data_IF_635371657936
#
_entry.id   IF_635371657936
#
_cell.length_a   1.000
_cell.length_b   1.000
_cell.length_c   1.000
_cell.angle_alpha   90.00
_cell.angle_beta   90.00
_cell.angle_gamma   90.00
#
_symmetry.space_group_name_H-M   'P 1'
#
loop_
_entity.id
_entity.type
_entity.pdbx_description
1 polymer ?
#
# COMPACT_ATOMS: atom_id res chain seq x y z
N UNK A 1 5.22 -0.17 16.50
CA UNK A 1 5.90 -0.87 15.94
C UNK A 1 7.15 -0.61 15.22
N UNK A 2 8.38 -1.22 15.26
CA UNK A 2 9.67 -0.87 14.33
C UNK A 2 10.07 -1.03 13.28
N UNK A 3 10.62 -0.09 12.38
CA UNK A 3 10.50 -0.13 11.13
C UNK A 3 10.61 -1.19 10.37
N UNK A 4 11.62 -2.30 10.85
CA UNK A 4 11.83 -3.71 10.57
C UNK A 4 10.65 -5.10 11.24
N UNK A 5 9.77 -4.27 11.72
CA UNK A 5 8.97 -5.36 12.22
C UNK A 5 7.85 -4.83 11.19
N UNK A 6 7.74 -3.53 10.86
CA UNK A 6 6.59 -3.27 9.53
C UNK A 6 7.33 -4.16 8.36
N UNK A 7 8.56 -4.38 8.01
CA UNK A 7 8.89 -4.29 6.56
C UNK A 7 8.76 -6.27 6.17
N UNK A 8 8.93 -6.97 7.47
CA UNK A 8 9.04 -7.92 7.96
C UNK A 8 7.42 -8.11 7.95
N UNK A 9 6.19 -7.82 8.24
CA UNK A 9 5.06 -8.16 8.34
C UNK A 9 4.56 -7.94 6.75
N UNK A 10 5.20 -6.61 6.02
CA UNK A 10 4.76 -6.22 4.74
C UNK A 10 5.58 -7.55 3.87
N UNK A 11 7.09 -7.78 3.81
CA UNK A 11 7.05 -8.71 2.82
C UNK A 11 6.83 -9.98 2.85
N UNK A 12 6.07 -10.80 3.70
CA UNK A 12 5.11 -11.98 3.61
C UNK A 12 3.71 -11.66 3.16
N UNK A 13 3.25 -10.14 3.15
CA UNK A 13 1.96 -10.08 2.84
C UNK A 13 2.06 -9.82 0.91
N UNK A 14 3.14 -9.20 0.77
CA UNK A 14 3.48 -8.72 -0.15
C UNK A 14 3.79 -10.18 -1.12
N UNK A 15 4.20 -11.21 -0.64
CA UNK A 15 4.53 -12.52 -1.51
C UNK A 15 3.35 -12.98 -1.77
N UNK A 16 2.23 -12.91 -0.94
CA UNK A 16 0.94 -13.66 -0.93
C UNK A 16 -0.20 -12.82 -1.80
N UNK A 17 0.20 -11.17 -2.09
CA UNK A 17 -0.42 -10.80 -2.87
C UNK A 17 0.11 -11.07 -4.50
N UNK A 18 1.43 -10.78 -4.63
CA UNK A 18 2.19 -11.31 -5.50
C UNK A 18 1.23 -12.60 -6.14
N UNK A 19 1.67 -13.50 -5.80
CA UNK A 19 0.99 -14.92 -5.74
C UNK A 19 -0.52 -14.84 -7.20
N UNK A 20 -0.96 -13.73 -6.09
CA UNK A 20 -2.70 -13.53 -6.55
C UNK A 20 -2.78 -12.72 -7.90
N UNK A 21 -1.69 -11.70 -7.98
CA UNK A 21 -1.54 -10.93 -9.21
C UNK A 21 -0.91 -11.93 -10.53
N UNK A 22 -0.02 -12.21 -10.37
CA UNK A 22 1.00 -13.76 -11.18
C UNK A 22 -0.17 -14.05 -11.57
N UNK A 23 -1.43 -14.65 -10.85
CA UNK A 23 -2.63 -15.91 -11.25
C UNK A 23 -3.73 -14.94 -11.80
N UNK A 24 -3.38 -13.65 -12.17
CA UNK A 24 -4.55 -12.86 -12.45
C UNK A 24 -5.48 -12.14 -12.12
N UNK A 25 -5.60 -12.92 -10.46
CA UNK A 25 -6.08 -11.79 -9.40
C UNK A 25 -5.94 -10.54 -8.90
N UNK A 26 -6.89 -9.59 -8.57
CA UNK A 26 -6.83 -8.86 -7.66
C UNK A 26 -7.52 -8.84 -6.56
N UNK A 27 -7.11 -8.19 -5.29
CA UNK A 27 -7.73 -8.45 -3.82
C UNK A 27 -8.53 -7.62 -3.38
N UNK A 28 -8.93 -6.15 -3.78
CA UNK A 28 -9.03 -5.52 -3.65
C UNK A 28 -9.79 -4.72 -2.24
N UNK A 29 -9.35 -5.56 -1.22
CA UNK A 29 -9.32 -5.32 0.35
C UNK A 29 -8.24 -5.55 0.85
N UNK A 30 -7.20 -5.26 0.40
CA UNK A 30 -5.76 -5.17 1.16
C UNK A 30 -5.91 -3.93 2.14
N UNK A 31 -5.94 -4.72 3.77
CA UNK A 31 -5.91 -3.72 4.53
C UNK A 31 -5.40 -4.68 6.12
N UNK A 32 -5.16 -3.55 7.22
CA UNK A 32 -4.72 -4.35 8.42
C UNK A 32 -5.68 -5.44 8.83
N UNK A 33 -6.98 -5.19 8.63
CA UNK A 33 -7.96 -5.87 9.28
C UNK A 33 -7.92 -6.99 8.43
N UNK A 34 -7.43 -7.70 7.53
CA UNK A 34 -7.69 -8.79 6.32
C UNK A 34 -5.90 -9.07 6.68
N UNK A 35 -5.37 -8.48 7.41
CA UNK A 35 -4.02 -9.72 7.59
C UNK A 35 -4.11 -9.92 8.96
N UNK A 36 -3.42 -11.62 8.83
CA UNK A 36 -4.00 -12.42 9.84
C UNK A 36 -2.63 -12.77 10.02
N UNK A 37 -1.96 -12.71 11.71
CA UNK A 37 -0.66 -12.78 11.82
C UNK A 37 -0.92 -14.15 13.10
N UNK A 38 -0.21 -14.90 13.21
CA UNK A 38 0.11 -16.09 14.11
C UNK A 38 1.56 -16.42 14.11
N UNK A 39 2.13 -16.36 15.10
CA UNK A 39 3.57 -17.37 15.25
C UNK A 39 4.73 -16.24 14.61
N UNK A 40 4.21 -15.37 14.36
CA UNK A 40 5.41 -14.43 13.20
C UNK A 40 5.01 -14.59 11.92
N UNK A 41 3.85 -15.31 11.51
CA UNK A 41 3.55 -16.01 9.81
C UNK A 41 2.58 -14.86 9.73
N UNK A 42 2.60 -14.17 8.33
CA UNK A 42 1.09 -13.34 7.86
C UNK A 42 0.67 -13.72 6.56
N UNK A 43 -0.51 -13.45 6.80
CA UNK A 43 -1.44 -14.09 5.66
C UNK A 43 -2.53 -12.97 5.33
N UNK A 44 -2.95 -12.94 4.01
CA UNK A 44 -4.06 -12.24 3.66
C UNK A 44 -5.26 -13.19 3.65
N UNK A 45 -6.38 -12.29 4.25
CA UNK A 45 -7.38 -12.91 4.42
C UNK A 45 -8.57 -12.33 3.83
N UNK A 46 -9.74 -12.71 3.79
CA UNK A 46 -11.14 -12.24 3.12
C UNK A 46 -11.28 -12.21 1.90
N UNK A 47 -11.13 -12.21 1.06
CA UNK A 47 -11.61 -12.63 -0.63
C UNK A 47 -13.27 -12.41 -1.03
N UNK A 48 -13.41 -12.08 -0.48
CA UNK A 48 -15.01 -11.85 -0.96
C UNK A 48 -15.04 -10.51 -2.13
N UNK A 49 -13.89 -9.35 -2.20
CA UNK A 49 -14.16 -8.80 -2.72
C UNK A 49 -13.25 -8.98 -4.11
N UNK A 50 -12.38 -10.03 -4.05
CA UNK A 50 -11.50 -10.43 -5.12
C UNK A 50 -11.93 -10.75 -6.25
N UNK A 51 -11.27 -10.57 -7.35
CA UNK A 51 -11.88 -10.24 -8.93
C UNK A 51 -10.94 -11.08 -9.88
N UNK A 52 -10.79 -11.35 -11.36
CA UNK A 52 -9.78 -11.18 -12.30
C UNK A 52 -9.14 -9.70 -12.25
N UNK A 53 -8.16 -9.68 -12.49
CA UNK A 53 -7.40 -8.29 -12.81
C UNK A 53 -7.56 -7.70 -14.37
N UNK A 54 -8.99 -8.13 -14.98
CA UNK A 54 -9.52 -7.11 -15.91
C UNK A 54 -9.55 -5.68 -15.58
N UNK A 55 -9.52 -4.75 -16.10
CA UNK A 55 -9.70 -3.43 -16.17
C UNK A 55 -11.29 -3.63 -15.22
N UNK A 56 -11.03 -2.63 -14.16
CA UNK A 56 -12.55 -2.45 -13.91
C UNK A 56 -13.02 -1.40 -13.43
N UNK A 57 -14.00 -1.51 -13.86
CA UNK A 57 -14.71 0.23 -14.12
C UNK A 57 -15.75 0.24 -12.69
N UNK A 58 -15.93 1.30 -12.26
CA UNK A 58 -17.45 1.74 -11.68
C UNK A 58 -17.95 1.47 -10.49
N UNK A 59 -16.60 0.75 -9.56
CA UNK A 59 -17.29 0.58 -8.61
C UNK A 59 -16.46 0.58 -7.42
N UNK A 60 -16.69 1.44 -6.26
CA UNK A 60 -15.90 1.99 -5.11
C UNK A 60 -15.99 0.67 -4.24
N UNK A 61 -14.65 0.17 -4.60
CA UNK A 61 -14.86 -1.37 -3.18
C UNK A 61 -13.26 -0.92 -2.47
N UNK A 62 -13.56 -1.91 -1.25
CA UNK A 62 -12.82 -1.44 0.03
C UNK A 62 -13.28 -0.49 0.22
N UNK A 63 -11.97 -0.31 1.84
CA UNK A 63 -12.24 0.65 2.91
C UNK A 63 -11.52 2.00 2.75
N UNK A 64 -12.23 2.60 3.02
CA UNK A 64 -11.93 4.07 2.16
C UNK A 64 -10.78 4.43 3.05
N UNK A 65 -9.87 3.96 3.97
CA UNK A 65 -8.78 4.47 3.70
C UNK A 65 -7.77 4.21 3.16
N UNK A 66 -8.15 2.94 2.66
CA UNK A 66 -6.87 2.12 2.27
C UNK A 66 -7.06 2.26 0.35
N UNK A 67 -8.14 2.30 -0.11
CA UNK A 67 -8.59 3.01 -1.09
C UNK A 67 -7.66 3.96 -2.35
N UNK A 68 -7.51 3.09 -3.39
CA UNK A 68 -6.56 3.65 -4.10
C UNK A 68 -7.18 5.44 -4.94
N UNK A 69 -6.63 6.71 -5.18
CA UNK A 69 -6.93 7.68 -5.90
C UNK A 69 -8.12 7.61 -6.94
N UNK A 70 -7.63 6.59 -8.22
CA UNK A 70 -8.14 5.79 -9.22
C UNK A 70 -9.51 5.39 -9.08
N UNK A 71 -9.33 4.71 -7.67
CA UNK A 71 -10.67 4.14 -7.29
C UNK A 71 -11.98 5.33 -7.01
N UNK A 72 -11.18 5.79 -6.41
CA UNK A 72 -11.99 7.16 -5.59
C UNK A 72 -12.70 7.89 -6.87
N UNK A 73 -11.87 8.24 -7.81
CA UNK A 73 -12.33 9.23 -8.66
C UNK A 73 -13.47 8.68 -9.84
N UNK A 74 -14.05 6.97 -9.60
CA UNK A 74 -14.79 6.05 -9.94
C UNK A 74 -14.17 5.92 -11.54
N UNK A 75 -12.80 6.05 -11.88
CA UNK A 75 -12.27 5.67 -13.47
C UNK A 75 -12.23 4.48 -13.35
N UNK A 76 -11.40 3.84 -14.60
CA UNK A 76 -11.30 2.65 -15.41
C UNK A 76 -10.08 2.01 -14.71
N UNK A 77 -9.73 1.15 -14.14
CA UNK A 77 -8.31 1.36 -12.96
C UNK A 77 -8.01 -0.20 -13.09
N UNK A 78 -6.58 -0.59 -12.87
CA UNK A 78 -5.86 -1.90 -12.98
C UNK A 78 -6.20 -1.90 -11.55
N UNK A 79 -6.57 -3.03 -11.03
CA UNK A 79 -6.97 -3.50 -9.50
C UNK A 79 -5.63 -4.12 -9.04
N UNK A 80 -4.93 -4.45 -9.97
CA UNK A 80 -3.36 -4.91 -9.15
C UNK A 80 -2.80 -3.63 -8.49
N UNK A 81 -2.68 -2.53 -9.55
CA UNK A 81 -1.93 -0.99 -9.45
C UNK A 81 -2.69 -0.49 -7.82
N UNK A 82 -4.03 -0.90 -8.20
CA UNK A 82 -4.77 -0.38 -7.00
C UNK A 82 -4.35 -0.99 -5.24
N UNK A 83 -4.43 -2.45 -5.72
CA UNK A 83 -3.47 -3.33 -4.49
C UNK A 83 -2.57 -3.09 -4.17
N UNK A 84 -1.51 -2.51 -4.82
CA UNK A 84 -0.31 -2.02 -4.32
C UNK A 84 -0.07 -1.01 -3.29
N UNK A 85 -1.15 0.14 -3.67
CA UNK A 85 -1.55 1.33 -3.22
C UNK A 85 -1.92 1.09 -1.97
N UNK A 86 -3.38 0.33 -1.58
CA UNK A 86 -3.72 -0.73 0.03
C UNK A 86 -2.81 -1.10 0.09
N UNK A 87 -1.80 -1.71 0.34
CA UNK A 87 -0.66 -1.87 0.68
C UNK A 87 0.38 -1.03 1.44
N UNK A 88 0.62 -0.19 0.63
CA UNK A 88 1.41 1.00 0.75
C UNK A 88 0.79 1.94 1.66
N UNK A 89 -0.60 1.79 1.83
CA UNK A 89 -1.18 2.26 3.18
C UNK A 89 -1.49 1.47 4.46
N UNK A 90 -1.13 0.17 4.06
CA UNK A 90 -0.78 -0.60 5.84
C UNK A 90 0.80 -0.61 5.80
N UNK A 91 1.81 -0.33 4.53
CA UNK A 91 2.78 -0.04 5.44
C UNK A 91 3.21 1.22 6.04
N UNK A 92 2.56 2.35 5.54
CA UNK A 92 2.37 4.02 6.37
C UNK A 92 1.62 3.46 8.13
N UNK A 93 0.38 2.92 7.92
CA UNK A 93 -0.40 2.99 9.50
C UNK A 93 0.93 2.23 10.11
N UNK A 94 1.68 0.58 10.21
CA UNK A 94 2.60 0.33 10.83
C UNK A 94 3.42 0.90 11.07
N UNK A 95 4.38 2.23 10.16
CA UNK A 95 4.93 2.79 10.36
C UNK A 95 4.85 3.99 11.35
N UNK A 96 3.64 4.70 11.28
CA UNK A 96 3.36 5.83 12.02
C UNK A 96 2.01 5.73 12.77
N UNK A 97 1.37 5.01 12.77
CA UNK A 97 0.63 4.16 13.74
C UNK A 97 -1.24 5.10 13.52
N UNK A 98 -1.31 5.55 12.30
CA UNK A 98 -2.11 6.65 11.93
C UNK A 98 -2.41 6.68 10.20
N UNK A 99 -4.10 6.22 10.16
CA UNK A 99 -3.96 6.55 8.27
C UNK A 99 -3.65 7.69 7.42
N UNK A 100 -2.98 7.54 6.44
CA UNK A 100 -2.39 8.94 5.67
C UNK A 100 -3.41 9.49 5.28
N UNK A 101 -4.73 9.14 4.80
CA UNK A 101 -5.84 10.07 4.40
C UNK A 101 -6.91 9.30 4.99
N UNK A 102 -8.27 10.12 4.93
CA UNK A 102 -9.35 9.62 5.34
C UNK A 102 -10.11 9.25 4.25
N UNK A 103 -9.82 9.56 2.98
CA UNK A 103 -9.87 8.80 1.63
C UNK A 103 -9.00 9.98 0.78
N UNK A 104 -9.11 9.10 -0.52
CA UNK A 104 -7.47 9.93 -1.39
C UNK A 104 -8.28 10.57 -2.54
N UNK A 105 -8.88 11.63 -2.07
CA UNK A 105 -10.00 12.22 -3.03
C UNK A 105 -8.96 13.79 -2.81
N UNK A 106 -9.36 14.69 -3.75
CA UNK A 106 -8.93 16.50 -3.89
C UNK A 106 -9.13 17.29 -2.66
N UNK A 107 -10.56 16.70 -2.09
CA UNK A 107 -11.55 17.34 -1.53
C UNK A 107 -10.99 17.12 -0.10
N UNK A 108 -9.89 16.04 0.22
CA UNK A 108 -9.30 16.41 1.75
C UNK A 108 -7.89 16.37 1.70
N UNK A 109 -7.85 17.57 2.95
CA UNK A 109 -6.37 18.35 2.84
C UNK A 109 -5.26 17.29 3.05
N UNK A 110 -5.50 16.30 3.50
CA UNK A 110 -4.32 15.29 3.85
C UNK A 110 -3.54 15.15 2.46
N UNK A 111 -4.70 14.68 1.66
CA UNK A 111 -4.69 14.30 0.30
C UNK A 111 -3.96 15.19 -0.50
N UNK A 112 -4.75 16.67 -0.95
CA UNK A 112 -3.96 17.40 -1.26
C UNK A 112 -2.70 17.92 -0.77
N UNK A 113 -1.97 17.92 0.63
CA UNK A 113 -0.46 17.85 0.93
C UNK A 113 0.28 16.51 0.47
N UNK A 114 0.01 15.13 0.32
CA UNK A 114 0.32 14.71 -0.15
C UNK A 114 0.77 14.53 -2.06
N UNK A 115 -0.55 14.81 -2.32
CA UNK A 115 -0.38 15.14 -3.92
C UNK A 115 0.73 16.45 -4.23
N UNK A 116 0.60 17.33 -3.43
CA UNK A 116 1.87 18.93 -3.36
C UNK A 116 3.22 18.22 -3.08
N UNK A 117 3.69 17.71 -2.09
CA UNK A 117 4.32 17.40 -1.27
C UNK A 117 5.09 16.45 -1.53
N UNK A 118 4.40 14.92 -2.10
CA UNK A 118 4.72 13.38 -1.92
C UNK A 118 4.97 13.49 0.02
N UNK A 119 5.17 12.08 -0.22
CA UNK A 119 4.81 11.29 1.05
C UNK A 119 6.36 11.44 2.05
N UNK A 120 7.14 11.71 1.31
CA UNK A 120 8.41 11.93 2.56
C UNK A 120 8.46 13.32 3.33
N UNK A 121 7.31 14.64 2.19
CA UNK A 121 7.38 15.61 3.53
C UNK A 121 6.58 15.42 4.43
N UNK A 122 5.11 14.46 3.99
CA UNK A 122 4.75 14.03 5.21
C UNK A 122 5.01 13.10 6.13
N UNK A 123 5.60 12.10 6.30
CA UNK A 123 6.53 11.48 6.95
C UNK A 123 8.03 12.48 7.71
N UNK A 124 8.23 13.40 7.27
CA UNK A 124 8.89 14.28 7.92
C UNK A 124 8.12 15.00 8.81
N UNK A 125 7.05 15.65 8.18
CA UNK A 125 6.13 16.54 9.53
C UNK A 125 5.59 15.70 10.33
N UNK A 126 5.48 14.52 10.34
CA UNK A 126 4.90 13.09 11.61
C UNK A 126 6.51 13.05 12.04
N UNK A 127 7.73 13.39 12.39
CA UNK A 127 9.04 13.35 12.94
C UNK A 127 9.23 11.65 12.87
N UNK A 128 8.81 11.26 11.79
CA UNK A 128 8.72 9.32 11.50
C UNK A 128 9.76 9.02 10.54
N UNK A 129 10.29 10.14 9.75
CA UNK A 129 11.35 10.04 8.34
C UNK A 129 12.29 9.95 9.26
N UNK A 130 13.13 10.11 10.09
CA UNK A 130 14.17 10.42 10.69
C UNK A 130 14.30 8.77 11.17
N UNK A 131 13.16 7.96 11.67
CA UNK A 131 13.58 6.71 12.57
C UNK A 131 12.90 5.40 10.85
N UNK A 132 13.48 5.87 9.98
CA UNK A 132 13.70 5.41 8.95
C UNK A 132 14.66 5.39 7.96
N UNK A 133 15.08 4.17 7.25
CA UNK A 133 16.04 4.12 6.35
C UNK A 133 15.35 5.05 5.18
N UNK A 134 16.61 5.11 4.26
CA UNK A 134 16.26 6.03 2.73
C UNK A 134 15.59 5.36 1.97
N UNK A 135 15.84 3.59 1.87
CA UNK A 135 15.06 2.78 1.29
C UNK A 135 13.64 2.04 2.02
N UNK A 136 13.02 2.47 3.11
CA UNK A 136 12.44 1.98 3.62
C UNK A 136 11.42 3.22 3.05
N UNK A 137 11.81 4.83 3.02
CA UNK A 137 10.92 5.83 2.27
C UNK A 137 10.96 5.75 1.11
N UNK A 138 12.06 5.17 0.00
CA UNK A 138 11.67 5.02 -1.68
C UNK A 138 10.84 4.30 -1.56
N UNK A 139 10.29 2.84 -0.74
CA UNK A 139 9.76 1.92 -1.51
C UNK A 139 7.89 2.59 -1.05
N UNK A 140 7.80 3.32 0.52
CA UNK A 140 6.37 3.69 0.69
C UNK A 140 6.51 4.87 -0.28
N UNK A 141 7.10 5.22 -0.94
CA UNK A 141 6.90 6.51 -1.95
C UNK A 141 6.75 5.95 -2.78
N UNK A 142 7.42 4.60 -4.15
CA UNK A 142 7.06 4.22 -4.52
C UNK A 142 5.48 3.18 -4.63
N UNK A 143 4.61 2.67 -3.93
CA UNK A 143 4.06 2.45 -3.55
C UNK A 143 2.83 3.33 -3.17
N UNK A 144 2.66 4.34 -2.68
CA UNK A 144 1.74 5.63 -2.54
C UNK A 144 2.16 6.57 -3.81
N UNK A 145 2.97 6.40 -4.97
CA UNK A 145 2.60 7.05 -6.29
C UNK A 145 1.39 7.10 -7.01
N UNK A 146 0.57 8.60 -6.53
CA UNK A 146 -0.54 8.73 -7.61
C UNK A 146 -1.02 8.15 -8.91
N UNK A 147 -0.02 8.47 -9.51
CA UNK A 147 -0.33 7.86 -11.15
C UNK A 147 -0.04 6.56 -11.06
N UNK A 148 -1.15 6.25 -11.24
CA UNK A 148 -1.05 4.43 -11.06
C UNK A 148 -0.14 3.70 -11.84
N UNK A 149 0.53 4.00 -13.27
CA UNK A 149 1.32 4.06 -13.97
C UNK A 149 2.93 3.84 -14.04
N UNK A 150 2.95 5.20 -12.67
CA UNK A 150 4.47 4.98 -11.93
C UNK A 150 4.70 4.57 -10.94
N UNK A 151 3.56 3.87 -10.23
CA UNK A 151 3.11 3.21 -9.00
C UNK A 151 4.41 1.89 -8.99
N UNK A 152 4.99 1.52 -8.25
CA UNK A 152 5.31 -0.24 -8.01
C UNK A 152 4.51 -1.09 -8.37
N UNK A 153 5.03 -2.01 -9.21
CA UNK A 153 4.22 -3.36 -9.35
C UNK A 153 4.47 -4.18 -8.06
N UNK A 154 3.76 -4.88 -7.62
CA UNK A 154 3.88 -5.94 -6.20
C UNK A 154 5.01 -7.16 -6.99
N UNK A 155 6.01 -7.06 -7.92
CA UNK A 155 7.23 -7.82 -8.20
C UNK A 155 8.12 -6.70 -8.03
N UNK A 156 8.31 -5.64 -8.08
CA UNK A 156 9.13 -4.49 -8.15
C UNK A 156 8.94 -4.02 -6.40
N UNK A 157 8.06 -4.47 -5.42
CA UNK A 157 7.77 -4.26 -4.10
C UNK A 157 8.89 -5.48 -3.68
N UNK A 158 8.36 -6.34 -3.63
CA UNK A 158 9.60 -7.83 -3.22
C UNK A 158 10.56 -7.57 -3.74
N UNK A 159 11.18 -7.23 -4.73
CA UNK A 159 12.50 -6.95 -5.01
C UNK A 159 13.35 -5.68 -4.71
N UNK A 160 12.88 -5.36 -3.88
CA UNK A 160 13.35 -3.44 -3.29
C UNK A 160 14.14 -3.79 -2.34
N UNK A 161 15.33 -3.26 -2.41
CA UNK A 161 16.30 -3.32 -1.40
C UNK A 161 16.42 -3.18 -0.03
N UNK A 162 15.66 -2.38 0.18
CA UNK A 162 14.58 -1.89 2.00
C UNK A 162 14.40 -3.70 2.45
N UNK A 163 13.91 -4.17 1.37
CA UNK A 163 13.86 -5.65 2.42
C UNK A 163 15.27 -6.31 2.53
N UNK A 164 16.33 -5.99 1.91
CA UNK A 164 17.53 -7.03 2.07
C UNK A 164 18.34 -5.66 2.97
N UNK A 165 18.40 -4.69 3.08
CA UNK A 165 19.01 -3.77 3.90
C UNK A 165 18.35 -3.83 5.73
N UNK A 166 16.98 -4.25 5.66
CA UNK A 166 16.08 -4.28 7.13
C UNK A 166 15.95 -5.95 7.46
N UNK A 167 16.25 -6.62 6.68
CA UNK A 167 16.08 -7.97 7.13
C UNK A 167 16.77 -9.07 6.81
N UNK A 168 18.27 -8.77 6.41
CA UNK A 168 19.54 -9.45 5.69
C UNK A 168 20.56 -9.35 7.34
#
# INVERSE_FOLDING_TARGET
MSCMNALSVLSQVAAGLAFLHRHGIAHRDVSLENIMLHRGRCKLGDFGLATRARRAGGRHVGKKYYMAPEIVAGDLYDPKAADVWSLGIVLFIMLTGSPLVSFASTSVKSFQALKQAGIATVLESWDVARAMPASALHLVSGMLEIDPNKRLTIDQVLDHDAFAECLG
#
